data_IF_296301454068
#
_entry.id   IF_296301454068
#
_cell.length_a   1.000
_cell.length_b   1.000
_cell.length_c   1.000
_cell.angle_alpha   90.00
_cell.angle_beta   90.00
_cell.angle_gamma   90.00
#
_symmetry.space_group_name_H-M   'P 1'
#
loop_
_entity.id
_entity.type
_entity.pdbx_description
1 polymer ?
#
# COMPACT_ATOMS: atom_id res chain seq x y z
N UNK A 1 -2.98 1.50 15.74
CA UNK A 1 -1.42 2.23 15.82
C UNK A 1 -0.81 1.24 15.42
N UNK A 2 -0.73 0.03 15.36
CA UNK A 2 0.04 -0.57 14.53
C UNK A 2 0.47 -0.74 13.39
N UNK A 3 -0.58 -0.12 12.48
CA UNK A 3 -0.55 0.47 10.42
C UNK A 3 0.07 1.50 10.63
N UNK A 4 -0.36 2.18 12.01
CA UNK A 4 0.31 3.73 11.78
C UNK A 4 1.65 3.74 12.38
N UNK A 5 2.25 2.87 13.15
CA UNK A 5 3.60 2.63 13.58
C UNK A 5 5.06 2.22 12.50
N UNK A 6 3.70 1.26 11.67
CA UNK A 6 4.70 0.49 10.65
C UNK A 6 4.64 1.63 9.24
N UNK A 7 3.54 2.53 8.97
CA UNK A 7 3.79 3.55 8.16
C UNK A 7 5.09 4.53 7.77
N UNK A 8 4.67 5.20 9.71
CA UNK A 8 5.85 6.12 9.72
C UNK A 8 7.58 5.34 9.51
N UNK A 9 7.46 4.06 9.54
CA UNK A 9 8.89 3.58 9.63
C UNK A 9 9.19 3.65 8.61
N UNK A 10 8.31 3.03 7.66
CA UNK A 10 8.45 2.73 6.07
C UNK A 10 8.84 4.19 4.95
N UNK A 11 8.13 5.00 5.72
CA UNK A 11 8.25 6.56 5.13
C UNK A 11 9.44 7.02 5.83
N UNK A 12 9.97 6.90 6.75
CA UNK A 12 11.12 7.32 7.64
C UNK A 12 12.49 6.60 6.74
N UNK A 13 12.19 5.27 6.12
CA UNK A 13 13.38 4.52 4.73
C UNK A 13 13.60 5.19 3.95
N UNK A 14 12.40 5.89 3.47
CA UNK A 14 12.21 6.42 2.28
C UNK A 14 11.62 5.40 0.98
N UNK A 15 10.99 4.55 1.95
CA UNK A 15 9.61 4.06 1.31
C UNK A 15 8.47 4.43 1.41
N UNK A 16 7.45 4.07 0.45
CA UNK A 16 6.62 4.70 -0.49
C UNK A 16 4.69 4.17 0.09
N UNK A 17 3.90 4.67 0.33
CA UNK A 17 3.06 4.03 0.80
C UNK A 17 1.63 4.60 0.33
N UNK A 18 0.51 4.06 -0.14
CA UNK A 18 -0.52 4.40 -1.11
C UNK A 18 -2.02 2.91 -0.58
N UNK A 19 -3.17 3.71 -0.53
CA UNK A 19 -4.12 2.72 -0.72
C UNK A 19 -4.07 1.33 -1.94
N UNK A 20 -4.29 0.54 -1.17
CA UNK A 20 -4.91 -0.89 -2.01
C UNK A 20 -5.78 -0.51 -2.99
N UNK A 21 -6.19 -0.03 -2.96
CA UNK A 21 -7.78 0.80 -4.03
C UNK A 21 -7.69 2.06 -4.15
N UNK A 22 -8.06 2.62 -5.54
CA UNK A 22 -7.98 4.29 -5.57
C UNK A 22 -7.22 5.06 -4.80
N UNK A 23 -7.15 6.28 -4.51
CA UNK A 23 -6.81 7.53 -3.97
C UNK A 23 -6.98 7.71 -2.97
N UNK A 24 -6.67 8.76 -2.20
CA UNK A 24 -6.64 9.21 -1.01
C UNK A 24 -5.37 8.53 -0.02
N UNK A 25 -5.98 8.89 1.81
CA UNK A 25 -5.10 8.79 2.72
C UNK A 25 -5.30 6.98 2.86
N UNK A 26 -4.10 6.29 2.75
CA UNK A 26 -3.67 5.16 3.38
C UNK A 26 -3.85 4.87 4.67
N UNK A 27 -3.99 6.28 5.32
CA UNK A 27 -3.91 5.55 7.47
C UNK A 27 -5.74 5.48 7.40
N UNK A 28 -6.73 5.86 6.56
CA UNK A 28 -8.26 5.87 6.97
C UNK A 28 -8.82 4.44 5.88
N UNK A 29 -7.97 4.07 5.18
CA UNK A 29 -8.30 2.95 3.96
C UNK A 29 -8.64 1.37 5.12
N UNK A 30 -9.39 0.49 4.19
CA UNK A 30 -9.49 -0.84 4.80
C UNK A 30 -8.32 -1.95 4.51
N UNK A 31 -6.62 -0.81 4.25
CA UNK A 31 -5.66 -1.53 4.05
C UNK A 31 -4.91 -0.80 2.95
N UNK A 32 -3.34 -1.18 3.14
CA UNK A 32 -2.63 0.35 2.40
C UNK A 32 -1.14 -0.89 2.01
N UNK A 33 -0.93 -0.65 0.57
CA UNK A 33 0.70 -1.51 0.06
C UNK A 33 1.76 -0.17 0.49
N UNK A 34 2.55 -0.87 0.95
CA UNK A 34 3.88 -0.21 1.14
C UNK A 34 4.91 -1.12 0.70
N UNK A 35 5.59 0.14 0.16
CA UNK A 35 6.73 -0.83 -0.60
C UNK A 35 8.38 0.30 -1.22
N UNK A 36 8.99 0.04 -1.76
CA UNK A 36 10.01 0.62 -2.62
C UNK A 36 9.67 1.14 -3.80
N UNK A 37 9.92 2.25 -4.35
CA UNK A 37 9.62 2.72 -5.50
C UNK A 37 9.11 1.65 -6.66
N UNK A 38 10.44 0.85 -6.53
CA UNK A 38 10.19 0.01 -8.00
C UNK A 38 9.42 -0.87 -7.57
N UNK A 39 9.16 -1.07 -6.43
CA UNK A 39 8.25 -2.47 -6.50
C UNK A 39 6.48 -1.51 -6.21
N UNK A 40 6.25 -0.56 -5.90
CA UNK A 40 4.96 -0.15 -5.53
C UNK A 40 4.20 -0.58 -6.32
N UNK A 41 4.42 -0.14 -7.36
CA UNK A 41 3.43 -0.53 -9.07
C UNK A 41 2.97 -1.66 -9.43
N UNK A 42 4.17 -2.36 -9.12
CA UNK A 42 4.48 -4.13 -9.75
C UNK A 42 3.24 -4.34 -8.39
N UNK A 43 3.40 -4.18 -7.19
CA UNK A 43 2.53 -4.92 -5.89
C UNK A 43 1.19 -4.81 -6.39
N UNK A 44 0.76 -2.96 -6.68
CA UNK A 44 -0.94 -2.43 -6.86
C UNK A 44 -1.16 -3.56 -8.04
N UNK A 45 -0.46 -3.60 -9.23
CA UNK A 45 -0.99 -4.51 -9.97
C UNK A 45 -1.21 -5.73 -9.86
N UNK A 46 -0.50 -6.87 -9.14
CA UNK A 46 -0.42 -7.73 -9.02
C UNK A 46 -1.87 -8.29 -7.72
N UNK A 47 -1.84 -7.48 -6.84
CA UNK A 47 -3.20 -7.34 -6.13
C UNK A 47 -4.48 -6.44 -6.72
N UNK A 48 -4.38 -6.09 -7.73
CA UNK A 48 -5.49 -5.69 -8.58
C UNK A 48 -5.93 -6.69 -9.36
N UNK A 49 -5.03 -7.71 -10.04
CA UNK A 49 -5.04 -8.89 -11.04
C UNK A 49 -5.81 -10.03 -10.01
N UNK A 50 -5.29 -10.03 -8.75
CA UNK A 50 -5.80 -10.81 -7.24
C UNK A 50 -6.99 -10.34 -7.27
N UNK A 51 -7.49 -9.59 -7.09
CA UNK A 51 -8.73 -9.07 -6.80
C UNK A 51 -9.62 -9.29 -7.61
N UNK A 52 -9.31 -9.14 -9.29
CA UNK A 52 -10.68 -9.91 -10.48
C UNK A 52 -10.91 -11.30 -10.47
N UNK A 53 -9.49 -11.74 -9.34
CA UNK A 53 -9.99 -13.70 -9.50
C UNK A 53 -10.60 -13.99 -8.72
N UNK A 54 -11.22 -13.05 -6.99
CA UNK A 54 -11.85 -13.75 -6.19
C UNK A 54 -13.24 -12.99 -6.31
N UNK A 55 -13.52 -12.75 -7.45
CA UNK A 55 -15.08 -12.09 -7.26
C UNK A 55 -14.97 -12.92 -8.47
#
# INVERSE_FOLDING_TARGET
WDMAAGLLFIRESGGFVSKINGEGDPLHSNGYVAANGELLPEMKKALADAGKMAV
#
